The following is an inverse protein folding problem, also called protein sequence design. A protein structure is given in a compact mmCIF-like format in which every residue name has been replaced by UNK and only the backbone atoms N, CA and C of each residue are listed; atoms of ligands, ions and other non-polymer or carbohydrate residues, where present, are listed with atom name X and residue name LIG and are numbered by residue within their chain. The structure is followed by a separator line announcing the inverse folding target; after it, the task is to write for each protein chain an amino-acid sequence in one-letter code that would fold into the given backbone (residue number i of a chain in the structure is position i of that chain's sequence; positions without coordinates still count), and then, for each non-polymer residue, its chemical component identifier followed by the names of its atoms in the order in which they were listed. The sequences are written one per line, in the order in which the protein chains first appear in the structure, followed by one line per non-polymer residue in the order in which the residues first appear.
data_IF_788199419646
#
_entry.id   IF_788199419646
#
_cell.length_a   1.000
_cell.length_b   1.000
_cell.length_c   1.000
_cell.angle_alpha   90.00
_cell.angle_beta   90.00
_cell.angle_gamma   90.00
#
_symmetry.space_group_name_H-M   'P 1'
#
loop_
_entity.id
_entity.type
_entity.pdbx_description
1 polymer ?
#
# COMPACT_ATOMS: atom_id res chain seq x y z
N UNK A 1 -43.76 -18.31 30.18
CA UNK A 1 -42.97 -18.72 28.60
C UNK A 1 -41.84 -17.55 28.43
N UNK A 2 -40.76 -17.70 29.46
CA UNK A 2 -39.81 -17.08 29.71
C UNK A 2 -38.32 -16.72 28.25
N UNK A 3 -38.21 -15.40 27.92
CA UNK A 3 -37.76 -15.50 27.25
C UNK A 3 -36.16 -15.14 28.05
N UNK A 4 -35.19 -16.47 28.09
CA UNK A 4 -33.77 -16.36 28.62
C UNK A 4 -33.37 -17.81 28.42
N UNK A 5 -33.18 -18.30 27.24
CA UNK A 5 -32.32 -19.68 26.76
C UNK A 5 -31.55 -19.74 25.39
N UNK A 6 -30.66 -18.52 25.35
CA UNK A 6 -29.81 -18.29 24.79
C UNK A 6 -28.26 -17.51 24.82
N UNK A 7 -27.62 -17.98 25.91
CA UNK A 7 -26.51 -17.36 26.83
C UNK A 7 -26.10 -18.73 27.16
N UNK A 8 -25.51 -19.92 26.53
CA UNK A 8 -24.26 -20.23 27.09
C UNK A 8 -23.80 -21.55 26.06
N UNK A 9 -23.67 -21.55 24.85
CA UNK A 9 -22.46 -22.47 24.84
C UNK A 9 -21.21 -21.84 24.03
N UNK A 10 -20.57 -21.37 24.67
CA UNK A 10 -18.95 -20.52 24.00
C UNK A 10 -18.26 -21.41 24.50
N UNK A 11 -17.53 -22.23 23.55
CA UNK A 11 -16.75 -23.37 23.79
C UNK A 11 -15.61 -22.80 24.61
N UNK A 12 -14.70 -22.77 25.68
CA UNK A 12 -13.75 -22.31 26.18
C UNK A 12 -12.27 -22.14 25.59
N UNK A 13 -12.75 -22.07 24.40
CA UNK A 13 -11.44 -21.90 23.39
C UNK A 13 -11.93 -21.19 22.47
N UNK A 14 -12.79 -20.63 22.74
CA UNK A 14 -13.86 -19.57 21.79
C UNK A 14 -12.42 -17.67 21.65
N UNK A 15 -11.75 -18.26 23.17
CA UNK A 15 -11.15 -16.74 23.29
C UNK A 15 -9.98 -17.77 22.33
N UNK A 16 -9.70 -18.71 21.92
CA UNK A 16 -8.08 -18.77 21.16
C UNK A 16 -8.12 -17.56 19.75
N UNK A 17 -7.32 -16.70 20.13
CA UNK A 17 -7.22 -15.51 18.90
C UNK A 17 -6.51 -16.40 17.92
N UNK A 18 -7.39 -15.68 16.62
CA UNK A 18 -7.27 -16.37 15.67
C UNK A 18 -5.59 -16.01 15.20
N UNK A 19 -4.74 -15.05 16.03
CA UNK A 19 -3.65 -15.19 15.59
C UNK A 19 -2.76 -16.31 15.81
N UNK A 20 -2.99 -16.48 17.31
CA UNK A 20 -2.74 -17.96 18.06
C UNK A 20 -2.89 -19.07 17.21
N UNK A 21 -3.48 -19.31 16.59
CA UNK A 21 -4.19 -20.23 15.94
C UNK A 21 -3.91 -20.68 14.44
N UNK A 22 -2.96 -19.21 13.90
CA UNK A 22 -2.13 -19.39 12.55
C UNK A 22 -2.98 -19.55 11.47
N UNK A 23 -4.46 -18.67 11.67
CA UNK A 23 -5.29 -18.63 10.51
C UNK A 23 -4.73 -17.91 9.80
N UNK A 24 -4.83 -18.44 8.41
CA UNK A 24 -4.19 -17.43 7.38
C UNK A 24 -4.67 -16.03 7.22
N UNK A 25 -4.19 -14.52 6.63
CA UNK A 25 -4.18 -13.44 6.98
C UNK A 25 -4.60 -12.43 8.12
N UNK A 26 -4.22 -13.56 9.61
CA UNK A 26 -4.58 -12.85 10.79
C UNK A 26 -3.02 -12.26 11.13
N UNK A 27 -2.89 -10.99 11.24
CA UNK A 27 -1.64 -10.34 11.74
C UNK A 27 -1.08 -11.06 13.24
N UNK A 28 0.02 -11.38 13.47
CA UNK A 28 0.80 -11.44 14.35
C UNK A 28 1.53 -10.79 15.20
N UNK A 29 1.29 -10.30 16.27
CA UNK A 29 1.78 -9.05 17.10
C UNK A 29 3.13 -9.69 17.59
N UNK A 30 3.92 -10.39 16.84
CA UNK A 30 5.08 -11.01 17.65
C UNK A 30 5.76 -12.24 16.19
N UNK A 31 5.41 -11.36 15.01
CA UNK A 31 6.15 -12.12 13.75
C UNK A 31 7.41 -11.39 14.01
N UNK A 32 8.89 -12.12 13.56
CA UNK A 32 9.98 -12.25 13.62
C UNK A 32 10.49 -11.15 12.63
N UNK A 33 11.48 -10.33 12.57
CA UNK A 33 11.97 -9.67 11.62
C UNK A 33 12.30 -10.28 10.47
N UNK A 34 11.71 -11.04 9.50
CA UNK A 34 12.16 -12.35 8.89
C UNK A 34 11.16 -13.58 8.44
N UNK A 35 9.79 -13.18 8.36
CA UNK A 35 9.02 -14.43 8.02
C UNK A 35 8.18 -13.87 7.67
N UNK A 36 7.80 -12.64 7.36
CA UNK A 36 7.53 -11.88 6.53
C UNK A 36 8.02 -12.03 5.11
N UNK A 37 7.51 -12.22 3.75
CA UNK A 37 7.99 -11.61 2.44
C UNK A 37 7.50 -9.78 2.79
N UNK A 38 8.46 -9.10 3.63
CA UNK A 38 8.38 -8.10 3.64
C UNK A 38 9.20 -7.85 2.67
N UNK A 39 8.82 -7.99 1.51
CA UNK A 39 10.04 -7.74 -0.05
C UNK A 39 10.16 -6.19 0.38
N UNK A 40 11.20 -6.03 -1.27
CA UNK A 40 12.39 -4.67 -1.14
C UNK A 40 10.96 -3.84 -1.40
N UNK A 41 9.57 -3.69 -1.44
CA UNK A 41 8.62 -3.21 -1.42
C UNK A 41 7.46 -2.95 -0.59
N UNK A 42 7.97 -3.22 0.99
CA UNK A 42 7.12 -3.03 2.14
C UNK A 42 6.36 -1.45 1.96
N UNK A 43 7.33 -0.60 1.10
CA UNK A 43 6.54 1.12 1.51
C UNK A 43 5.52 0.96 0.13
N UNK A 44 5.17 0.11 -0.14
CA UNK A 44 3.99 0.12 -1.17
C UNK A 44 2.61 0.23 -0.27
N UNK A 45 2.65 -0.47 0.82
CA UNK A 45 1.42 -0.47 1.14
C UNK A 45 0.58 1.04 2.24
N UNK A 46 1.90 1.50 2.32
CA UNK A 46 1.81 2.91 3.11
C UNK A 46 1.57 4.01 1.97
N UNK A 47 1.21 3.66 0.24
CA UNK A 47 1.26 4.64 -0.74
C UNK A 47 -0.06 5.19 -0.50
N UNK A 48 -0.26 6.65 -0.38
CA UNK A 48 -1.40 7.25 -0.65
C UNK A 48 -2.30 7.05 -1.71
N UNK A 49 -1.82 6.93 -2.37
CA UNK A 49 -2.29 6.26 -4.41
C UNK A 49 -2.97 4.89 -4.45
N UNK A 50 -2.75 4.49 -3.64
CA UNK A 50 -3.59 3.03 -3.89
C UNK A 50 -5.04 2.94 -3.27
N UNK A 51 -5.30 4.33 -2.52
CA UNK A 51 -6.57 4.79 -1.62
C UNK A 51 -7.24 5.99 -2.79
N UNK A 52 -7.08 6.09 -4.31
CA UNK A 52 -7.26 7.29 -4.82
C UNK A 52 -7.26 6.25 -6.09
N UNK A 53 -7.98 7.04 -7.07
CA UNK A 53 -8.27 6.49 -8.33
C UNK A 53 -7.26 6.21 -9.00
N UNK A 54 -6.76 5.15 -9.20
CA UNK A 54 -5.93 4.43 -10.33
C UNK A 54 -5.33 5.08 -11.76
N UNK A 55 -6.81 5.42 -12.74
CA UNK A 55 -6.68 5.89 -14.02
C UNK A 55 -5.73 7.74 -13.86
N UNK A 56 -6.23 8.99 -12.81
CA UNK A 56 -5.25 9.75 -12.36
C UNK A 56 -3.95 9.82 -12.67
N UNK A 57 -3.37 8.41 -12.16
CA UNK A 57 -1.86 8.32 -12.45
C UNK A 57 -1.15 7.44 -13.70
N UNK A 58 -2.31 7.25 -14.25
CA UNK A 58 -1.77 6.37 -15.81
C UNK A 58 -3.01 7.27 -16.70
N UNK A 59 -2.91 8.96 -17.03
CA UNK A 59 -3.36 9.21 -17.93
C UNK A 59 -3.14 8.83 -19.30
N UNK A 60 -3.90 8.77 -20.51
CA UNK A 60 -3.88 8.72 -21.55
C UNK A 60 -3.12 9.63 -22.16
N UNK A 61 -2.84 9.62 -23.53
CA UNK A 61 -2.29 11.25 -24.23
C UNK A 61 -2.83 12.30 -24.20
N UNK A 62 -2.50 12.78 -23.49
CA UNK A 62 -2.93 14.67 -23.15
C UNK A 62 -4.05 14.49 -22.00
N UNK A 63 -4.14 13.82 -20.81
CA UNK A 63 -4.82 13.84 -20.01
C UNK A 63 -4.23 14.12 -18.70
N UNK A 64 -4.80 14.89 -17.75
CA UNK A 64 -4.37 15.71 -16.60
C UNK A 64 -3.51 14.82 -15.53
N UNK A 65 -2.42 15.58 -15.77
CA UNK A 65 -1.50 14.87 -13.93
C UNK A 65 -1.37 15.55 -12.80
N UNK A 66 -2.67 16.65 -12.75
CA UNK A 66 -2.55 17.66 -11.61
C UNK A 66 -3.06 17.44 -10.85
N UNK A 67 -4.20 16.36 -10.69
CA UNK A 67 -4.69 15.28 -9.64
C UNK A 67 -3.76 14.63 -8.98
N UNK A 68 -3.45 13.57 -9.83
CA UNK A 68 -2.35 12.67 -9.34
C UNK A 68 -0.96 13.44 -8.61
N UNK A 69 -0.18 14.02 -8.99
CA UNK A 69 0.96 15.24 -8.43
C UNK A 69 0.40 15.72 -7.42
N UNK A 70 -0.81 16.26 -6.94
CA UNK A 70 -1.43 17.00 -5.66
C UNK A 70 -1.36 15.83 -4.50
N UNK A 71 -2.02 14.56 -4.81
CA UNK A 71 -1.99 13.47 -3.97
C UNK A 71 -0.70 12.84 -3.52
N UNK A 72 0.50 12.86 -4.75
CA UNK A 72 1.39 12.50 -4.44
C UNK A 72 2.44 13.56 -3.66
N UNK A 73 2.09 14.64 -3.77
CA UNK A 73 2.76 15.57 -3.15
C UNK A 73 2.43 15.50 -1.84
N UNK A 74 1.56 14.91 -0.93
CA UNK A 74 0.95 14.63 0.24
C UNK A 74 1.62 13.22 0.67
N UNK A 75 2.29 12.54 -0.19
CA UNK A 75 2.31 10.78 0.35
C UNK A 75 3.32 10.47 1.19
N UNK A 76 3.37 10.28 2.05
CA UNK A 76 5.09 9.85 2.84
C UNK A 76 5.65 9.17 2.31
N UNK A 77 5.52 8.03 1.55
CA UNK A 77 6.54 7.52 1.01
C UNK A 77 6.51 7.61 -0.75
N UNK A 78 6.78 9.44 -0.88
CA UNK A 78 7.25 9.42 -2.41
C UNK A 78 8.39 9.38 -2.91
N UNK A 79 9.55 9.58 -1.66
CA UNK A 79 11.03 9.93 -1.87
C UNK A 79 11.44 8.35 -2.79
N UNK A 80 10.73 7.39 -1.66
CA UNK A 80 11.02 5.65 -2.24
C UNK A 80 10.78 5.28 -3.44
N UNK A 81 8.78 5.92 -3.74
CA UNK A 81 8.45 6.12 -4.82
C UNK A 81 9.22 6.13 -5.96
N UNK A 82 9.49 7.40 -5.87
CA UNK A 82 10.53 7.56 -6.91
C UNK A 82 11.83 7.11 -7.13
N UNK A 83 12.87 6.82 -6.08
CA UNK A 83 13.74 5.99 -6.11
C UNK A 83 13.79 4.54 -6.96
N UNK A 84 12.65 4.15 -6.31
CA UNK A 84 11.72 2.80 -7.37
C UNK A 84 11.70 3.02 -8.90
N UNK A 85 11.21 4.17 -8.82
CA UNK A 85 10.90 4.81 -10.75
C UNK A 85 12.21 5.04 -10.67
N UNK A 86 13.04 5.33 -10.98
CA UNK A 86 14.40 5.96 -11.23
C UNK A 86 15.07 4.21 -11.69
N UNK A 87 15.35 3.51 -10.48
CA UNK A 87 16.21 2.04 -10.77
C UNK A 87 15.42 1.49 -11.36
N UNK A 88 13.65 1.44 -11.66
CA UNK A 88 13.51 0.26 -12.44
C UNK A 88 13.24 0.79 -14.00
N UNK A 89 13.27 2.12 -14.55
CA UNK A 89 13.13 2.92 -15.59
C UNK A 89 11.83 2.52 -15.93
N UNK A 90 10.71 3.32 -14.65
CA UNK A 90 9.67 3.04 -15.10
C UNK A 90 8.88 4.09 -16.08
N UNK A 91 8.12 3.52 -16.91
CA UNK A 91 8.21 4.47 -18.33
C UNK A 91 7.02 5.43 -18.73
N UNK A 92 5.91 4.72 -17.86
CA UNK A 92 4.45 5.44 -17.91
C UNK A 92 3.80 5.82 -16.56
N UNK A 93 2.87 6.49 -16.34
CA UNK A 93 2.56 7.29 -15.25
C UNK A 93 3.08 8.15 -14.00
N UNK A 94 2.70 8.39 -13.23
CA UNK A 94 3.05 9.61 -11.95
C UNK A 94 3.38 8.35 -10.97
N UNK A 95 4.75 8.89 -10.83
CA UNK A 95 5.56 8.26 -9.66
C UNK A 95 6.46 9.14 -8.88
N UNK A 96 6.16 9.21 -7.61
CA UNK A 96 6.83 9.70 -6.59
C UNK A 96 6.50 11.70 -7.03
N UNK A 97 5.40 11.46 -7.35
CA UNK A 97 4.95 13.27 -8.24
C UNK A 97 5.36 13.69 -9.40
N UNK A 98 6.27 12.70 -10.35
CA UNK A 98 6.88 13.25 -11.48
C UNK A 98 6.54 12.50 -12.79
N UNK A 99 6.40 12.88 -13.62
CA UNK A 99 5.58 12.37 -14.97
C UNK A 99 6.91 11.88 -15.54
N UNK A 100 6.63 10.84 -16.18
CA UNK A 100 7.72 10.14 -16.97
C UNK A 100 8.94 11.36 -17.62
N UNK A 101 8.49 12.38 -18.07
CA UNK A 101 9.05 13.46 -18.96
C UNK A 101 10.30 14.42 -17.67
N UNK A 102 9.44 14.77 -16.98
CA UNK A 102 9.83 15.10 -15.93
C UNK A 102 11.07 13.94 -14.96
N UNK A 103 11.12 12.55 -15.16
CA UNK A 103 11.72 12.16 -14.44
C UNK A 103 12.58 11.78 -15.51
N UNK A 104 12.81 11.80 -16.59
CA UNK A 104 13.82 11.83 -17.42
C UNK A 104 14.91 13.32 -17.88
N UNK A 105 14.07 14.13 -17.15
CA UNK A 105 15.07 15.95 -17.44
C UNK A 105 16.07 15.41 -15.99
N UNK A 106 15.53 14.57 -14.86
CA UNK A 106 16.28 14.59 -13.57
C UNK A 106 17.20 13.77 -13.54
N UNK A 107 16.96 12.62 -14.47
CA UNK A 107 18.56 11.86 -15.15
C UNK A 107 19.19 11.89 -15.82
N UNK A 108 18.58 13.04 -16.46
CA UNK A 108 19.82 13.68 -17.61
C UNK A 108 20.60 15.33 -16.29
N UNK A 109 20.07 15.42 -15.33
CA UNK A 109 21.07 15.92 -14.76
C UNK A 109 21.29 15.58 -12.93
N UNK A 110 21.35 14.90 -12.63
CA UNK A 110 22.15 13.73 -11.87
C UNK A 110 23.30 13.16 -13.01
#
# INVERSE_FOLDING_TARGET
MTISDRRREVPGDWFVDPVHLGVPGVRSPGARPGDEDEGVLGWQTDALCAQTDPEAFFPEKGGSTRDAKRICASCEVKTQCLEYALQNDERFGIWGGLSERERRKLRKRA
#
